data_IF_172892943228
#
_entry.id   IF_172892943228
#
_cell.length_a   1.000
_cell.length_b   1.000
_cell.length_c   1.000
_cell.angle_alpha   90.00
_cell.angle_beta   90.00
_cell.angle_gamma   90.00
#
_symmetry.space_group_name_H-M   'P 1'
#
loop_
_entity.id
_entity.type
_entity.pdbx_description
1 polymer ?
#
# COMPACT_ATOMS: atom_id res chain seq x y z
N UNK A 1 7.08 -7.91 4.70
CA UNK A 1 5.60 -7.12 5.51
C UNK A 1 6.35 -5.72 5.35
N UNK A 2 8.17 -5.41 5.51
CA UNK A 2 8.72 -4.33 5.87
C UNK A 2 8.85 -3.13 4.02
N UNK A 3 9.18 -3.70 3.43
CA UNK A 3 7.90 -2.99 1.93
C UNK A 3 7.05 -2.07 1.96
N UNK A 4 5.99 -2.62 2.49
CA UNK A 4 4.37 -1.63 2.52
C UNK A 4 5.01 -0.72 3.70
N UNK A 5 5.48 -0.72 5.12
CA UNK A 5 5.69 0.02 5.81
C UNK A 5 6.75 1.16 5.48
N UNK A 6 7.81 0.77 4.77
CA UNK A 6 8.49 1.60 4.28
C UNK A 6 7.85 2.34 3.10
N UNK A 7 6.90 2.40 2.12
CA UNK A 7 6.44 2.66 1.49
C UNK A 7 5.71 3.83 2.30
N UNK A 8 4.72 3.25 3.41
CA UNK A 8 3.66 4.10 4.35
C UNK A 8 4.89 5.02 5.32
N UNK A 9 6.09 4.87 5.55
CA UNK A 9 6.82 6.03 6.29
C UNK A 9 7.16 6.79 4.99
N UNK A 10 6.78 7.29 3.66
CA UNK A 10 7.06 7.53 2.77
C UNK A 10 6.12 8.67 2.46
N UNK A 11 4.62 8.33 2.93
CA UNK A 11 3.80 9.45 2.68
C UNK A 11 2.96 10.50 3.93
N UNK A 12 3.13 11.32 3.59
CA UNK A 12 2.28 12.41 4.29
C UNK A 12 1.05 12.36 4.51
N UNK A 13 0.42 11.33 5.29
CA UNK A 13 -0.98 10.89 5.38
C UNK A 13 -1.69 11.74 6.01
N UNK A 14 -3.06 11.98 5.70
CA UNK A 14 -3.73 13.21 6.39
C UNK A 14 -4.12 12.53 7.38
N UNK A 15 -4.62 13.41 8.32
CA UNK A 15 -4.34 13.61 10.03
C UNK A 15 -5.21 11.99 10.53
N UNK A 16 -6.49 12.33 10.01
CA UNK A 16 -8.07 11.42 9.87
C UNK A 16 -7.33 9.99 9.31
N UNK A 17 -6.64 9.36 8.94
CA UNK A 17 -6.37 8.80 8.22
C UNK A 17 -6.18 7.62 8.80
N UNK A 18 -6.92 6.59 8.64
CA UNK A 18 -7.02 5.25 9.69
C UNK A 18 -6.15 4.05 8.50
N UNK A 19 -4.91 3.69 9.41
CA UNK A 19 -4.27 2.94 8.53
C UNK A 19 -4.66 0.95 9.36
N UNK A 20 -4.90 0.38 8.94
CA UNK A 20 -5.57 -1.07 8.93
C UNK A 20 -4.32 -2.42 8.39
N UNK A 21 -3.82 -3.03 9.29
CA UNK A 21 -3.24 -4.08 9.14
C UNK A 21 -1.55 -4.12 10.16
N UNK A 22 -0.53 -5.18 10.01
CA UNK A 22 -0.51 -5.87 8.38
C UNK A 22 -1.49 -7.13 8.33
N UNK A 23 -2.18 -7.17 7.04
CA UNK A 23 -3.11 -8.72 7.51
C UNK A 23 -2.63 -9.42 5.41
N UNK A 24 -3.16 -10.63 5.92
CA UNK A 24 -2.60 -11.62 4.88
C UNK A 24 -3.30 -11.16 3.39
N UNK A 25 -2.84 -11.32 2.32
CA UNK A 25 -3.63 -10.66 1.23
C UNK A 25 -4.60 -11.89 0.79
N UNK A 26 -5.36 -11.75 0.73
CA UNK A 26 -6.59 -13.30 0.60
C UNK A 26 -6.70 -14.16 -0.63
N UNK A 27 -6.86 -15.33 -0.58
CA UNK A 27 -6.66 -16.37 -1.59
C UNK A 27 -7.23 -16.01 -3.10
N UNK A 28 -6.81 -15.85 -3.77
CA UNK A 28 -7.44 -15.74 -5.28
C UNK A 28 -6.44 -14.68 -5.79
N UNK A 29 -6.26 -13.76 -4.73
CA UNK A 29 -5.99 -12.31 -5.23
C UNK A 29 -5.12 -12.58 -6.02
N UNK A 30 -4.34 -11.49 -7.13
CA UNK A 30 -3.29 -11.34 -8.09
C UNK A 30 -2.25 -10.75 -6.84
N UNK A 31 -1.18 -11.91 -6.64
CA UNK A 31 0.10 -11.36 -5.91
C UNK A 31 0.53 -10.09 -6.55
N UNK A 32 1.56 -9.15 -5.71
CA UNK A 32 2.44 -8.21 -6.54
C UNK A 32 3.69 -9.11 -7.64
N UNK A 33 4.10 -9.19 -8.42
CA UNK A 33 4.88 -9.25 -9.79
C UNK A 33 6.25 -9.83 -8.95
N UNK A 34 6.94 -10.90 -8.81
CA UNK A 34 8.27 -11.01 -8.08
C UNK A 34 7.80 -11.37 -6.40
N UNK A 35 7.01 -11.50 -6.53
CA UNK A 35 6.57 -12.31 -4.70
C UNK A 35 7.37 -13.72 -4.55
N UNK A 36 7.69 -14.21 -4.02
CA UNK A 36 7.96 -15.60 -4.18
C UNK A 36 6.80 -16.45 -3.78
N UNK A 37 6.71 -17.85 -4.48
CA UNK A 37 6.03 -18.61 -4.39
C UNK A 37 6.07 -19.61 -3.35
N UNK A 38 4.75 -19.47 -2.46
CA UNK A 38 4.56 -19.99 -1.40
C UNK A 38 5.04 -19.43 -0.13
N UNK A 39 5.22 -18.01 -0.02
CA UNK A 39 5.37 -17.08 0.90
C UNK A 39 3.94 -16.28 0.94
N UNK A 40 3.42 -16.19 2.56
CA UNK A 40 2.50 -15.14 2.29
C UNK A 40 2.82 -13.81 2.21
N UNK A 41 1.71 -12.91 0.87
CA UNK A 41 2.05 -11.74 1.01
C UNK A 41 1.30 -11.12 1.83
N UNK A 42 1.13 -9.59 2.32
CA UNK A 42 0.75 -8.82 2.85
C UNK A 42 0.38 -7.50 2.63
N UNK A 43 -0.73 -6.98 2.96
CA UNK A 43 -1.42 -5.91 2.41
C UNK A 43 -1.85 -4.96 3.49
N UNK A 44 -1.43 -3.80 3.48
CA UNK A 44 -2.16 -2.97 4.42
C UNK A 44 -3.11 -2.10 3.71
N UNK A 45 -4.12 -1.57 4.44
CA UNK A 45 -5.70 -0.81 4.65
C UNK A 45 -5.32 0.36 5.14
N UNK A 46 -5.28 1.65 4.07
CA UNK A 46 -5.41 3.01 4.27
C UNK A 46 -7.04 3.55 4.06
N UNK A 47 -7.54 3.50 4.71
CA UNK A 47 -8.84 5.19 4.63
C UNK A 47 -9.06 6.35 5.29
N UNK A 48 -10.01 7.09 4.27
CA UNK A 48 -9.73 8.64 4.81
C UNK A 48 -11.30 8.99 4.83
N UNK A 49 -11.66 10.28 5.29
CA UNK A 49 -12.97 10.89 4.92
C UNK A 49 -12.87 10.96 3.27
N UNK A 50 -14.57 10.85 2.80
CA UNK A 50 -14.40 10.66 1.25
C UNK A 50 -14.15 11.93 0.90
N UNK A 51 -13.88 13.48 1.28
CA UNK A 51 -13.61 14.85 1.16
C UNK A 51 -12.10 14.71 0.76
N UNK A 52 -11.14 13.67 1.92
CA UNK A 52 -9.79 13.27 1.87
C UNK A 52 -9.00 12.11 0.49
N UNK A 53 -10.19 11.97 -0.18
CA UNK A 53 -9.55 10.82 -0.54
C UNK A 53 -8.86 11.30 -1.81
N UNK A 54 -8.74 12.35 -2.62
CA UNK A 54 -7.49 12.99 -3.55
C UNK A 54 -6.21 13.18 -2.39
N UNK A 55 -6.08 13.58 -1.76
CA UNK A 55 -5.20 14.16 -0.38
C UNK A 55 -4.32 12.74 -0.33
N UNK A 56 -4.95 11.71 -0.10
CA UNK A 56 -4.44 10.33 0.04
C UNK A 56 -3.73 9.76 -1.43
N UNK A 57 -4.38 9.91 -2.48
CA UNK A 57 -4.23 9.48 -2.95
C UNK A 57 -2.82 10.21 -4.10
N UNK A 58 -2.63 11.42 -3.63
CA UNK A 58 -1.76 12.15 -3.63
C UNK A 58 0.14 11.82 -2.82
N UNK A 59 -0.15 11.63 -1.25
CA UNK A 59 0.33 11.04 -1.10
C UNK A 59 0.98 9.81 -1.29
N UNK A 60 0.12 8.79 -1.58
CA UNK A 60 0.74 7.76 -1.67
C UNK A 60 1.31 7.44 -3.36
N UNK A 61 1.25 8.79 -4.34
CA UNK A 61 1.88 8.29 -5.37
C UNK A 61 3.16 9.28 -5.09
N UNK A 62 3.36 10.04 -4.14
CA UNK A 62 4.80 10.75 -3.91
C UNK A 62 5.54 9.59 -3.19
N UNK A 63 4.81 8.90 -2.16
CA UNK A 63 5.54 7.74 -1.73
C UNK A 63 6.00 6.95 -2.17
N UNK A 64 5.08 6.23 -3.40
CA UNK A 64 5.82 5.23 -4.02
C UNK A 64 6.70 5.95 -5.21
N UNK A 65 6.63 7.21 -5.59
CA UNK A 65 7.85 7.43 -6.56
C UNK A 65 9.38 7.32 -5.68
N UNK A 66 9.07 8.06 -4.20
CA UNK A 66 10.37 7.97 -3.44
C UNK A 66 11.04 6.42 -3.54
N UNK A 67 9.57 5.47 -2.99
CA UNK A 67 10.15 3.86 -3.04
C UNK A 67 10.67 3.63 -4.31
N UNK A 68 10.16 3.51 -5.57
CA UNK A 68 10.75 3.16 -6.70
C UNK A 68 12.42 4.02 -6.65
N UNK A 69 12.30 4.94 -6.30
CA UNK A 69 13.82 5.67 -6.87
C UNK A 69 14.70 4.93 -5.96
N UNK A 70 14.49 4.38 -4.33
CA UNK A 70 15.13 4.05 -4.07
C UNK A 70 15.53 2.52 -3.64
N UNK A 71 14.31 1.68 -4.52
CA UNK A 71 14.77 0.43 -4.94
C UNK A 71 15.81 -0.33 -3.77
N UNK A 72 15.42 -0.02 -2.62
CA UNK A 72 15.98 -0.31 -1.33
C UNK A 72 15.31 -1.55 -0.25
N UNK A 73 13.97 -2.17 -0.75
CA UNK A 73 13.16 -2.68 -0.91
C UNK A 73 11.94 -3.65 -1.66
N UNK A 74 11.47 -4.69 -1.49
CA UNK A 74 10.49 -5.39 -2.90
C UNK A 74 9.68 -4.49 -3.25
N UNK A 75 9.15 -4.59 -4.83
CA UNK A 75 7.95 -3.92 -5.51
C UNK A 75 6.53 -3.98 -4.54
N UNK A 76 6.23 -2.56 -4.49
CA UNK A 76 4.66 -2.62 -3.34
C UNK A 76 3.83 -1.95 -5.01
N UNK A 77 2.71 -2.67 -4.32
CA UNK A 77 1.23 -2.63 -5.34
C UNK A 77 0.43 -1.90 -4.64
N UNK A 78 -0.34 -0.12 -5.04
CA UNK A 78 -0.75 0.33 -4.35
C UNK A 78 -2.05 0.33 -5.36
N UNK A 79 -3.33 0.19 -4.63
CA UNK A 79 -4.85 0.52 -5.15
C UNK A 79 -5.68 1.25 -4.44
N UNK A 80 -5.90 2.21 -5.76
CA UNK A 80 -6.78 3.18 -4.91
C UNK A 80 -8.40 3.05 -5.49
N UNK A 81 -9.17 3.14 -4.56
CA UNK A 81 -10.40 2.96 -4.70
C UNK A 81 -10.68 1.26 -5.27
N UNK A 82 -10.43 0.24 -5.04
CA UNK A 82 -10.46 -0.48 -6.09
C UNK A 82 -12.23 -1.36 -5.71
N UNK A 83 -12.71 -1.95 -6.48
CA UNK A 83 -14.30 -2.19 -6.38
C UNK A 83 -14.15 -3.29 -5.60
N UNK A 84 -13.09 -4.26 -5.42
CA UNK A 84 -12.88 -5.31 -4.14
C UNK A 84 -11.31 -4.63 -3.79
N UNK A 85 -11.59 -4.95 -2.55
CA UNK A 85 -10.41 -4.89 -1.91
C UNK A 85 -9.37 -6.11 -1.57
N UNK A 86 -9.44 -6.87 -1.95
CA UNK A 86 -9.24 -8.18 -1.87
C UNK A 86 -9.92 -9.30 -1.31
#
# INVERSE_FOLDING_TARGET
GDAVAALLSHAELPEDADVLGPVDLPPGVRRPPATPAGEPAIRMLVRVGRDEGLALAASLRQATAIHSARNDHEAVRVQIDPLHIG
#
